data_IF_944169005167
#
_entry.id   IF_944169005167
#
_cell.length_a   1.000
_cell.length_b   1.000
_cell.length_c   1.000
_cell.angle_alpha   90.00
_cell.angle_beta   90.00
_cell.angle_gamma   90.00
#
_symmetry.space_group_name_H-M   'P 1'
#
loop_
_entity.id
_entity.type
_entity.pdbx_description
1 polymer ?
#
# COMPACT_ATOMS: atom_id res chain seq x y z
N UNK A 1 -23.22 24.56 -29.28
CA UNK A 1 -22.22 24.12 -29.77
C UNK A 1 -21.41 24.03 -28.22
N UNK A 2 -21.45 24.25 -27.03
CA UNK A 2 -21.29 23.80 -25.86
C UNK A 2 -21.25 22.53 -25.32
N UNK A 3 -22.13 21.90 -26.07
CA UNK A 3 -22.56 20.66 -25.53
C UNK A 3 -21.69 19.63 -26.26
N UNK A 4 -20.65 19.71 -27.53
CA UNK A 4 -19.98 19.09 -28.32
C UNK A 4 -18.58 18.95 -27.72
N UNK A 5 -17.99 20.29 -26.78
CA UNK A 5 -16.92 20.42 -25.99
C UNK A 5 -17.09 19.49 -24.62
N UNK A 6 -17.83 19.67 -24.47
CA UNK A 6 -18.00 18.97 -22.75
C UNK A 6 -18.02 17.44 -22.57
N UNK A 7 -18.20 16.76 -23.97
CA UNK A 7 -18.44 15.81 -24.31
C UNK A 7 -17.25 15.33 -25.35
N UNK A 8 -16.84 16.08 -25.90
CA UNK A 8 -15.32 16.00 -26.43
C UNK A 8 -14.40 15.80 -25.43
N UNK A 9 -14.19 16.42 -24.69
CA UNK A 9 -13.94 16.66 -23.38
C UNK A 9 -13.82 15.02 -22.08
N UNK A 10 -14.81 14.77 -21.76
CA UNK A 10 -14.83 13.65 -21.78
C UNK A 10 -14.80 12.78 -21.77
N UNK A 11 -14.53 12.72 -23.58
CA UNK A 11 -14.23 11.35 -24.13
C UNK A 11 -12.87 11.52 -23.92
N UNK A 12 -12.23 12.54 -24.30
CA UNK A 12 -10.45 12.79 -24.17
C UNK A 12 -10.13 12.29 -22.76
N UNK A 13 -10.64 12.75 -21.57
CA UNK A 13 -10.10 11.95 -20.23
C UNK A 13 -10.70 10.85 -20.04
N UNK A 14 -11.43 10.31 -20.58
CA UNK A 14 -12.00 9.02 -20.57
C UNK A 14 -10.79 7.89 -21.70
N UNK A 15 -10.44 8.04 -22.39
CA UNK A 15 -9.17 7.96 -23.21
C UNK A 15 -7.73 7.95 -22.25
N UNK A 16 -7.39 8.72 -22.02
CA UNK A 16 -6.21 8.92 -21.25
C UNK A 16 -6.14 8.18 -20.02
N UNK A 17 -7.33 8.11 -19.53
CA UNK A 17 -7.45 7.27 -18.19
C UNK A 17 -7.34 5.81 -18.25
N UNK A 18 -7.85 5.10 -20.09
CA UNK A 18 -8.05 3.73 -20.24
C UNK A 18 -6.54 3.82 -20.95
N UNK A 19 -5.92 4.89 -21.11
CA UNK A 19 -4.57 4.27 -22.06
C UNK A 19 -3.52 3.80 -20.83
N UNK A 20 -3.67 5.09 -19.46
CA UNK A 20 -3.14 5.28 -18.45
C UNK A 20 -3.41 3.75 -17.52
N UNK A 21 -4.34 3.31 -17.42
CA UNK A 21 -4.89 2.02 -16.98
C UNK A 21 -4.04 1.04 -17.92
N UNK A 22 -3.96 0.39 -19.24
CA UNK A 22 -3.52 -0.26 -19.74
C UNK A 22 -1.90 -0.44 -20.31
N UNK A 23 -1.54 0.25 -19.58
CA UNK A 23 -0.37 0.95 -19.93
C UNK A 23 0.82 0.52 -18.62
N UNK A 24 0.41 0.32 -17.84
CA UNK A 24 0.77 -0.48 -16.82
C UNK A 24 1.69 -1.50 -16.95
N UNK A 25 2.84 -2.29 -16.52
CA UNK A 25 3.05 -3.67 -16.80
C UNK A 25 2.25 -4.62 -16.42
N UNK A 26 1.26 -4.50 -15.31
CA UNK A 26 0.72 -5.40 -14.76
C UNK A 26 -0.55 -4.93 -14.65
N UNK A 27 -0.88 -4.96 -16.12
CA UNK A 27 -2.58 -4.06 -16.50
C UNK A 27 -2.85 -5.54 -16.98
N UNK A 28 -4.60 -5.81 -16.10
CA UNK A 28 -5.13 -6.79 -16.27
C UNK A 28 -6.65 -6.47 -16.90
N UNK A 29 -7.82 -6.98 -17.47
CA UNK A 29 -8.83 -6.41 -18.07
C UNK A 29 -9.67 -5.83 -16.62
N UNK A 30 -9.07 -6.58 -15.23
CA UNK A 30 -9.76 -5.54 -14.43
C UNK A 30 -9.41 -4.00 -13.97
N UNK A 31 -7.96 -3.99 -14.34
CA UNK A 31 -7.62 -3.06 -14.53
C UNK A 31 -8.24 -1.29 -14.94
N UNK A 32 -9.14 -1.64 -15.86
CA UNK A 32 -10.05 -0.50 -16.59
C UNK A 32 -11.49 -0.65 -16.04
N UNK A 33 -11.96 -1.23 -14.75
CA UNK A 33 -12.86 -1.38 -14.25
C UNK A 33 -13.21 0.16 -13.32
N UNK A 34 -11.91 0.59 -12.82
CA UNK A 34 -12.60 1.76 -12.37
C UNK A 34 -12.62 3.08 -12.69
N UNK A 35 -12.20 2.81 -14.11
CA UNK A 35 -11.90 4.14 -15.02
C UNK A 35 -13.57 4.41 -15.78
N UNK A 36 -13.69 2.93 -16.23
CA UNK A 36 -15.24 2.86 -16.40
C UNK A 36 -16.17 3.17 -15.82
N UNK A 37 -16.45 2.50 -14.09
CA UNK A 37 -17.33 3.13 -13.43
C UNK A 37 -16.77 4.64 -13.39
N UNK A 38 -16.02 5.17 -12.90
CA UNK A 38 -15.56 6.96 -13.03
C UNK A 38 -16.32 7.57 -13.96
N UNK A 39 -16.16 7.33 -15.45
CA UNK A 39 -17.03 7.65 -16.75
C UNK A 39 -18.48 7.63 -16.42
N UNK A 40 -18.69 6.03 -16.11
CA UNK A 40 -20.02 6.25 -16.02
C UNK A 40 -21.05 6.68 -14.82
N UNK A 41 -20.43 6.88 -14.11
CA UNK A 41 -20.44 8.08 -13.25
C UNK A 41 -20.57 9.43 -13.11
N UNK A 42 -19.61 9.90 -13.92
CA UNK A 42 -19.22 11.09 -14.54
C UNK A 42 -20.64 11.86 -15.45
N UNK A 43 -20.50 10.76 -16.35
CA UNK A 43 -21.88 10.44 -17.36
C UNK A 43 -23.34 10.81 -17.13
N UNK A 44 -23.33 10.20 -15.76
CA UNK A 44 -24.79 10.34 -15.03
C UNK A 44 -25.09 11.30 -13.72
N UNK A 45 -23.66 12.05 -13.34
CA UNK A 45 -23.85 13.26 -12.99
C UNK A 45 -23.81 14.18 -13.68
N UNK A 46 -23.26 14.41 -15.36
CA UNK A 46 -23.75 15.36 -16.37
C UNK A 46 -25.33 15.30 -17.05
N UNK A 47 -26.01 13.91 -17.06
CA UNK A 47 -27.10 13.90 -17.51
C UNK A 47 -28.00 14.50 -16.37
N UNK A 48 -27.53 14.24 -15.20
CA UNK A 48 -28.67 13.99 -14.03
C UNK A 48 -28.70 16.33 -13.58
N UNK A 49 -27.71 16.82 -13.82
CA UNK A 49 -26.80 18.05 -13.89
C UNK A 49 -27.98 18.61 -14.50
N UNK A 50 -28.11 18.11 -16.28
CA UNK A 50 -28.95 18.68 -17.70
C UNK A 50 -30.30 18.56 -17.18
N UNK A 51 -30.53 17.47 -16.91
CA UNK A 51 -31.92 17.56 -16.35
C UNK A 51 -32.44 18.35 -15.25
N UNK A 52 -31.73 18.80 -14.66
CA UNK A 52 -32.00 19.79 -13.57
C UNK A 52 -31.95 21.00 -13.64
N UNK A 53 -31.17 21.59 -15.21
CA UNK A 53 -30.90 22.64 -15.45
C UNK A 53 -32.08 23.19 -16.74
N UNK A 54 -32.84 22.16 -17.53
CA UNK A 54 -33.90 22.35 -18.59
C UNK A 54 -34.95 23.30 -17.87
N UNK A 55 -35.16 24.53 -18.86
CA UNK A 55 -36.07 25.02 -18.36
C UNK A 55 -37.39 24.29 -18.69
N UNK A 56 -38.45 24.33 -17.31
CA UNK A 56 -39.74 23.52 -17.99
C UNK A 56 -40.22 24.53 -19.30
N UNK A 57 -40.84 24.20 -19.88
CA UNK A 57 -41.80 24.55 -20.90
C UNK A 57 -42.87 26.27 -19.98
N UNK A 58 -43.00 26.48 -20.96
CA UNK A 58 -43.73 28.39 -20.93
C UNK A 58 -44.85 27.79 -19.93
N UNK A 59 -44.45 27.95 -18.71
CA UNK A 59 -45.50 28.21 -17.56
C UNK A 59 -45.54 29.54 -16.63
N UNK A 60 -46.67 29.94 -16.64
CA UNK A 60 -46.77 31.88 -16.26
C UNK A 60 -45.62 31.95 -15.16
N UNK A 61 -44.76 32.83 -15.00
CA UNK A 61 -44.40 34.09 -14.55
C UNK A 61 -44.43 33.57 -12.87
N UNK A 62 -43.65 32.76 -12.06
CA UNK A 62 -43.63 32.64 -10.71
C UNK A 62 -41.51 32.88 -10.75
N UNK A 63 -41.77 34.15 -10.01
CA UNK A 63 -40.33 34.60 -9.83
C UNK A 63 -39.49 33.71 -9.07
N UNK A 64 -38.89 32.69 -9.56
CA UNK A 64 -37.70 32.08 -8.98
C UNK A 64 -36.46 32.99 -8.64
N UNK A 65 -35.68 33.40 -7.42
CA UNK A 65 -34.61 33.65 -6.83
C UNK A 65 -33.25 33.02 -7.90
N UNK A 66 -32.76 33.43 -8.68
CA UNK A 66 -31.65 33.24 -9.76
C UNK A 66 -30.72 32.78 -8.81
N UNK A 67 -30.51 32.71 -7.53
CA UNK A 67 -30.09 32.49 -6.48
C UNK A 67 -29.68 31.09 -6.10
N UNK A 68 -30.64 29.82 -5.95
CA UNK A 68 -31.03 29.27 -5.63
C UNK A 68 -29.96 27.58 -6.67
N UNK A 69 -29.58 27.89 -8.14
CA UNK A 69 -29.51 26.87 -8.93
C UNK A 69 -28.03 27.00 -8.96
N UNK A 70 -27.40 28.24 -8.73
CA UNK A 70 -26.43 28.36 -8.84
C UNK A 70 -25.17 27.93 -7.10
N UNK A 71 -25.96 27.88 -6.29
CA UNK A 71 -25.53 27.50 -4.82
C UNK A 71 -25.69 26.18 -4.98
N UNK A 72 -26.86 25.41 -5.53
CA UNK A 72 -26.68 23.67 -5.78
C UNK A 72 -25.79 23.27 -6.30
N UNK A 73 -25.37 24.17 -7.57
CA UNK A 73 -24.75 23.88 -8.63
C UNK A 73 -22.96 23.35 -7.74
N UNK A 74 -23.16 24.80 -7.05
CA UNK A 74 -21.88 24.62 -6.25
C UNK A 74 -21.35 23.51 -5.33
N UNK A 75 -22.63 23.34 -4.51
CA UNK A 75 -22.72 22.27 -3.77
C UNK A 75 -22.40 20.86 -4.29
N UNK A 76 -23.34 20.69 -5.62
CA UNK A 76 -23.16 19.40 -5.92
C UNK A 76 -21.91 19.59 -6.39
N UNK A 77 -21.23 20.17 -7.42
CA UNK A 77 -20.17 20.14 -7.73
C UNK A 77 -18.85 19.67 -6.72
N UNK A 78 -18.92 20.41 -5.58
CA UNK A 78 -17.79 20.42 -4.65
C UNK A 78 -18.11 19.00 -3.85
N UNK A 79 -19.55 18.41 -3.58
CA UNK A 79 -19.56 17.27 -3.13
C UNK A 79 -19.20 16.04 -4.03
N UNK A 80 -19.33 15.97 -5.54
CA UNK A 80 -18.64 15.17 -6.51
C UNK A 80 -17.12 15.44 -6.79
N UNK A 81 -16.62 16.31 -6.92
CA UNK A 81 -15.40 16.56 -6.10
C UNK A 81 -14.50 15.84 -5.34
N UNK A 82 -14.74 16.13 -4.01
CA UNK A 82 -14.79 15.35 -2.72
C UNK A 82 -14.49 13.75 -2.63
N UNK A 83 -16.24 13.21 -3.36
CA UNK A 83 -16.16 12.09 -3.78
C UNK A 83 -15.24 11.64 -4.70
N UNK A 84 -14.99 11.79 -5.81
CA UNK A 84 -14.10 11.29 -6.55
C UNK A 84 -12.24 11.57 -6.54
N UNK A 85 -12.18 12.20 -5.17
CA UNK A 85 -10.83 12.20 -4.76
C UNK A 85 -10.80 11.14 -3.75
N UNK A 86 -11.48 11.31 -2.89
CA UNK A 86 -12.28 10.24 -1.89
C UNK A 86 -11.69 8.67 -2.42
N UNK A 87 -12.90 8.30 -3.91
CA UNK A 87 -12.69 7.15 -4.37
C UNK A 87 -11.22 6.82 -5.25
N UNK A 88 -10.55 8.03 -5.60
CA UNK A 88 -8.95 8.07 -5.96
C UNK A 88 -8.34 7.51 -5.19
N UNK A 89 -8.59 8.45 -4.06
CA UNK A 89 -7.52 7.84 -3.21
C UNK A 89 -7.52 6.10 -2.51
N UNK A 90 -8.19 5.70 -2.19
CA UNK A 90 -9.60 4.62 -1.46
C UNK A 90 -8.81 3.40 -2.58
N UNK A 91 -9.04 3.86 -3.67
CA UNK A 91 -9.25 2.82 -4.68
C UNK A 91 -7.11 2.51 -4.76
N UNK A 92 -6.86 3.77 -4.88
CA UNK A 92 -5.14 3.26 -5.65
C UNK A 92 -4.42 2.74 -4.02
N UNK A 93 -4.64 3.05 -2.64
CA UNK A 93 -4.41 2.75 -1.64
C UNK A 93 -4.74 1.08 -1.41
N UNK A 94 -5.74 0.73 -1.85
CA UNK A 94 -6.33 -0.89 -2.13
C UNK A 94 -5.52 -1.38 -3.40
N UNK A 95 -5.58 -0.70 -4.30
CA UNK A 95 -4.71 -1.51 -5.17
C UNK A 95 -3.29 -1.84 -4.82
N UNK A 96 -2.81 -0.80 -4.00
CA UNK A 96 -1.05 -1.31 -3.52
C UNK A 96 -0.81 -1.90 -3.05
N UNK A 97 -2.24 -2.28 -1.53
CA UNK A 97 -2.21 -3.30 -0.68
C UNK A 97 -2.16 -4.83 -1.49
N UNK A 98 -3.04 -4.90 -2.62
CA UNK A 98 -3.53 -6.55 -2.84
C UNK A 98 -2.59 -6.57 -3.95
N UNK A 99 -1.81 -5.51 -4.41
CA UNK A 99 0.16 -5.79 -5.19
C UNK A 99 0.59 -6.13 -4.30
N UNK A 100 1.45 -5.33 -3.17
CA UNK A 100 2.20 -6.20 -2.16
C UNK A 100 1.91 -7.45 -1.35
N UNK A 101 0.21 -7.86 -1.29
CA UNK A 101 0.44 -8.60 -0.53
C UNK A 101 0.52 -10.01 -1.84
N UNK A 102 -0.04 -10.06 -3.45
CA UNK A 102 0.55 -10.47 -4.30
C UNK A 102 1.95 -11.02 -4.53
N UNK A 103 2.65 -9.88 -4.52
CA UNK A 103 4.14 -10.13 -4.61
C UNK A 103 4.65 -10.71 -3.20
N UNK A 104 4.35 -10.39 -1.98
CA UNK A 104 4.66 -11.43 -0.88
C UNK A 104 4.68 -12.70 -1.43
N UNK A 105 2.82 -13.32 -1.56
CA UNK A 105 3.02 -14.35 -1.90
C UNK A 105 3.73 -15.45 -2.98
N UNK A 106 4.09 -14.64 -4.17
CA UNK A 106 5.34 -14.68 -4.85
C UNK A 106 6.81 -14.85 -4.59
N UNK A 107 7.16 -14.26 -3.61
CA UNK A 107 8.22 -14.61 -3.14
C UNK A 107 8.47 -16.05 -2.41
N UNK A 108 9.79 -17.02 -3.10
CA UNK A 108 10.54 -18.46 -2.64
C UNK A 108 11.43 -17.64 -2.34
N UNK A 109 11.45 -18.30 -0.58
CA UNK A 109 12.64 -17.83 0.54
C UNK A 109 13.94 -19.16 0.44
N UNK A 110 15.11 -18.58 -0.19
CA UNK A 110 15.74 -19.74 -0.12
C UNK A 110 16.43 -20.60 0.75
N UNK A 111 17.08 -21.90 0.97
CA UNK A 111 17.32 -22.66 1.95
C UNK A 111 18.60 -21.87 2.43
N UNK A 112 18.22 -21.42 3.94
CA UNK A 112 19.42 -20.90 4.85
C UNK A 112 20.40 -22.19 4.46
N UNK A 113 21.64 -21.46 4.52
CA UNK A 113 23.35 -21.87 4.49
C UNK A 113 23.58 -22.52 5.80
N UNK A 114 22.68 -21.65 7.02
CA UNK A 114 23.00 -22.29 8.50
C UNK A 114 21.80 -22.13 9.14
N UNK A 115 21.43 -23.52 9.04
CA UNK A 115 19.53 -23.93 9.66
C UNK A 115 19.84 -23.52 11.23
N UNK A 116 18.95 -22.96 11.92
CA UNK A 116 18.52 -23.05 13.22
C UNK A 116 18.18 -25.08 13.32
N UNK A 117 19.37 -25.43 14.56
CA UNK A 117 18.67 -26.60 15.22
C UNK A 117 17.52 -26.87 15.87
N UNK A 118 16.60 -27.49 15.54
CA UNK A 118 15.68 -27.88 16.13
C UNK A 118 15.60 -27.42 17.49
N UNK A 119 14.54 -26.67 18.37
CA UNK A 119 15.10 -26.12 19.73
C UNK A 119 14.50 -27.25 20.48
N UNK A 120 15.20 -27.45 21.51
CA UNK A 120 14.84 -28.88 22.28
C UNK A 120 13.45 -29.68 22.72
N UNK A 121 13.43 -30.45 23.82
CA UNK A 121 11.90 -31.06 23.92
C UNK A 121 10.87 -30.82 23.64
N UNK A 122 10.10 -31.38 22.75
CA UNK A 122 8.84 -30.73 22.19
C UNK A 122 8.02 -30.58 23.64
N UNK A 123 7.88 -29.47 24.00
CA UNK A 123 6.94 -29.30 25.45
C UNK A 123 5.33 -28.54 24.62
N UNK A 124 4.97 -28.99 23.41
CA UNK A 124 3.68 -28.42 22.73
C UNK A 124 2.93 -29.29 23.59
N UNK A 125 2.90 -30.05 24.37
CA UNK A 125 1.95 -31.44 24.85
C UNK A 125 1.53 -30.93 26.50
N UNK A 126 2.42 -29.82 27.12
CA UNK A 126 2.26 -29.48 28.55
C UNK A 126 1.98 -28.39 28.85
N UNK A 127 0.11 -29.09 29.52
CA UNK A 127 -0.83 -28.20 29.45
C UNK A 127 -0.52 -26.95 30.04
N UNK A 128 -0.95 -25.99 29.78
CA UNK A 128 -0.99 -24.42 30.50
C UNK A 128 0.40 -24.01 29.92
N UNK A 129 1.22 -24.17 28.96
CA UNK A 129 2.12 -23.65 28.19
C UNK A 129 1.77 -23.16 26.99
N UNK A 130 2.11 -21.89 26.61
CA UNK A 130 2.00 -21.53 25.25
C UNK A 130 2.82 -21.92 24.41
N UNK A 131 2.55 -22.25 22.76
CA UNK A 131 3.65 -22.77 22.16
C UNK A 131 4.59 -21.98 21.98
N UNK A 132 5.89 -22.66 21.50
CA UNK A 132 6.91 -22.12 21.37
C UNK A 132 7.51 -21.28 20.58
N UNK A 133 6.28 -21.09 19.26
CA UNK A 133 6.98 -20.69 18.26
C UNK A 133 5.33 -20.08 17.70
N UNK A 134 4.98 -18.20 18.20
CA UNK A 134 3.96 -17.49 17.67
C UNK A 134 3.75 -17.65 16.07
N UNK A 135 2.60 -18.46 15.88
CA UNK A 135 2.20 -18.34 14.39
C UNK A 135 1.98 -16.96 13.49
N UNK A 136 2.50 -16.49 12.62
CA UNK A 136 2.44 -15.51 12.12
C UNK A 136 1.60 -14.49 12.03
N UNK A 137 0.08 -15.32 11.82
CA UNK A 137 -1.31 -14.49 11.96
C UNK A 137 -1.10 -13.92 13.53
N UNK A 138 -0.65 -14.54 14.39
CA UNK A 138 -1.14 -14.33 15.82
C UNK A 138 0.27 -13.25 16.36
N UNK A 139 1.45 -13.27 15.26
CA UNK A 139 2.59 -12.26 16.02
C UNK A 139 2.63 -10.92 16.06
N UNK A 140 2.60 -10.47 17.22
CA UNK A 140 2.43 -8.83 17.72
C UNK A 140 2.67 -7.81 16.22
N UNK A 141 2.35 -7.22 16.27
CA UNK A 141 2.59 -5.85 15.07
C UNK A 141 2.31 -4.64 15.62
N UNK A 142 2.87 -3.48 15.62
CA UNK A 142 3.30 -2.28 15.73
C UNK A 142 3.56 -1.29 15.26
N UNK A 143 2.88 -0.41 14.39
CA UNK A 143 2.72 0.40 13.38
C UNK A 143 3.62 1.83 13.83
N UNK A 144 4.35 2.76 13.41
CA UNK A 144 4.00 4.22 13.60
C UNK A 144 3.17 4.77 12.37
N UNK A 145 3.54 4.15 11.63
CA UNK A 145 2.92 4.67 9.90
C UNK A 145 0.90 5.04 10.26
N UNK A 146 0.36 5.84 10.04
CA UNK A 146 -1.46 5.84 9.47
C UNK A 146 -1.68 4.86 9.11
N UNK A 147 -0.96 4.45 8.38
CA UNK A 147 -0.88 3.55 6.66
C UNK A 147 0.25 2.43 6.82
N UNK A 148 -0.50 1.09 6.98
CA UNK A 148 0.92 0.79 6.72
C UNK A 148 1.12 0.23 5.78
N UNK A 149 2.74 1.06 5.66
CA UNK A 149 3.15 0.66 3.51
C UNK A 149 2.80 -0.30 3.21
N UNK A 150 2.30 -0.68 1.91
CA UNK A 150 2.70 -1.55 1.37
C UNK A 150 4.05 -1.43 -0.01
N UNK A 151 4.95 -2.28 0.14
CA UNK A 151 5.77 -2.61 -0.38
C UNK A 151 5.67 -3.97 -1.03
N UNK A 152 6.30 -3.91 -2.52
CA UNK A 152 6.16 -5.08 -3.21
C UNK A 152 7.47 -5.87 -3.26
N UNK A 153 7.83 -6.71 -3.45
CA UNK A 153 9.68 -7.19 -3.89
C UNK A 153 10.56 -6.37 -4.24
N UNK A 154 9.82 -6.20 -5.84
CA UNK A 154 10.29 -5.19 -6.70
C UNK A 154 10.68 -4.12 -6.33
N UNK A 155 10.38 -3.32 -5.34
CA UNK A 155 9.51 -2.07 -4.98
C UNK A 155 10.65 -1.90 -3.43
N UNK A 156 11.22 -3.02 -3.08
CA UNK A 156 11.69 -3.20 -2.01
C UNK A 156 13.47 -2.66 -1.77
N UNK A 157 13.91 -1.72 -1.05
CA UNK A 157 14.89 -1.64 -1.06
C UNK A 157 15.54 -1.48 0.69
N UNK A 158 17.19 -1.87 0.83
CA UNK A 158 17.56 -1.68 2.00
C UNK A 158 18.76 -1.19 1.85
N UNK A 159 18.67 0.47 2.60
CA UNK A 159 19.58 1.60 2.99
C UNK A 159 20.28 1.36 3.89
N UNK A 160 21.87 1.15 4.10
CA UNK A 160 22.58 1.79 4.79
C UNK A 160 23.31 2.49 4.56
N UNK A 161 22.62 4.30 5.77
CA UNK A 161 23.49 4.95 5.61
C UNK A 161 23.71 5.83 7.09
N UNK A 162 24.34 6.92 6.90
CA UNK A 162 24.39 7.66 8.37
C UNK A 162 26.14 7.59 8.23
N UNK A 163 26.15 6.78 9.85
CA UNK A 163 27.42 6.43 10.43
C UNK A 163 28.47 5.39 9.44
N UNK A 164 28.49 5.65 8.69
CA UNK A 164 29.21 4.50 7.56
C UNK A 164 30.25 5.61 6.55
N UNK A 165 31.14 4.93 6.23
CA UNK A 165 31.96 5.62 5.49
C UNK A 165 31.57 5.66 3.96
N UNK A 166 30.97 4.67 3.39
CA UNK A 166 29.96 4.48 2.09
C UNK A 166 28.64 4.08 2.19
N UNK A 167 27.85 4.87 1.60
CA UNK A 167 26.25 4.07 2.03
C UNK A 167 26.28 3.13 1.04
N UNK A 168 25.42 1.89 1.25
CA UNK A 168 24.90 0.32 0.83
C UNK A 168 23.48 0.68 0.56
N UNK A 169 23.39 0.21 -0.58
CA UNK A 169 21.55 0.17 -1.31
C UNK A 169 21.88 -1.08 -1.99
N UNK A 170 20.77 -2.10 -1.18
CA UNK A 170 20.40 -3.65 -1.59
C UNK A 170 18.66 -3.78 -1.97
N UNK A 171 18.38 -4.09 -3.38
CA UNK A 171 16.97 -4.68 -3.83
C UNK A 171 17.21 -5.79 -2.99
N UNK A 172 15.66 -6.40 -3.07
CA UNK A 172 15.05 -7.48 -2.68
C UNK A 172 16.04 -8.87 -2.60
N UNK A 173 16.50 -8.86 -3.79
CA UNK A 173 17.00 -10.31 -4.60
C UNK A 173 18.16 -10.41 -4.34
N UNK A 174 19.21 -9.02 -4.56
CA UNK A 174 20.61 -8.94 -4.02
C UNK A 174 20.72 -9.29 -2.43
N UNK A 175 19.48 -9.43 -1.81
CA UNK A 175 19.80 -9.69 -0.17
C UNK A 175 19.25 -11.03 -0.08
N UNK A 176 18.34 -12.06 -0.94
CA UNK A 176 18.00 -13.19 -0.92
C UNK A 176 19.48 -13.78 -1.74
N UNK A 177 20.02 -13.23 -2.26
CA UNK A 177 21.68 -13.87 -3.01
C UNK A 177 22.34 -13.91 -2.03
N UNK A 178 22.46 -13.57 -0.54
CA UNK A 178 23.62 -13.82 0.00
C UNK A 178 23.47 -15.25 0.90
N UNK A 179 24.75 -15.34 1.09
CA UNK A 179 24.39 -16.54 2.49
C UNK A 179 23.59 -16.12 4.01
N UNK A 180 22.35 -17.10 3.18
CA UNK A 180 21.35 -16.92 4.40
C UNK A 180 21.52 -17.53 5.63
N UNK A 181 20.93 -17.48 7.21
CA UNK A 181 21.15 -17.98 8.33
C UNK A 181 19.75 -17.76 8.61
N UNK A 182 19.21 -19.11 9.39
CA UNK A 182 18.33 -19.42 10.01
C UNK A 182 18.43 -19.13 11.98
N UNK A 183 17.26 -18.75 12.41
CA UNK A 183 17.51 -18.18 14.20
C UNK A 183 16.14 -18.39 14.27
N UNK A 184 15.53 -18.55 15.34
CA UNK A 184 15.19 -18.84 16.89
C UNK A 184 15.02 -17.64 17.63
N UNK A 185 14.21 -16.70 17.25
CA UNK A 185 14.38 -14.99 18.01
C UNK A 185 13.32 -14.77 18.50
N UNK A 186 13.40 -14.36 20.29
CA UNK A 186 12.15 -13.77 20.67
C UNK A 186 12.31 -12.58 20.43
N UNK A 187 11.28 -11.24 19.79
CA UNK A 187 11.17 -10.06 19.87
C UNK A 187 10.29 -9.38 20.92
N UNK A 188 10.05 -8.80 21.54
CA UNK A 188 9.25 -7.52 22.75
C UNK A 188 9.46 -6.44 22.27
N UNK A 189 8.34 -5.93 22.32
CA UNK A 189 8.18 -4.60 21.80
C UNK A 189 8.91 -3.90 23.55
N UNK A 190 9.07 -2.28 23.04
CA UNK A 190 9.61 -1.86 24.42
C UNK A 190 8.98 -1.32 25.26
N UNK A 191 7.42 -1.31 24.52
CA UNK A 191 5.94 -0.69 25.09
C UNK A 191 5.25 -2.08 25.75
N UNK A 192 5.66 -3.24 25.81
CA UNK A 192 5.15 -4.69 26.36
C UNK A 192 5.06 -4.08 27.92
N UNK A 193 4.52 -4.54 28.47
CA UNK A 193 3.97 -4.76 30.13
C UNK A 193 4.57 -6.59 30.55
N UNK A 194 4.23 -6.52 31.75
CA UNK A 194 4.72 -7.82 31.89
C UNK A 194 3.58 -8.38 31.79
N UNK A 195 3.80 -9.73 31.39
CA UNK A 195 2.33 -10.74 30.94
C UNK A 195 1.62 -9.84 29.79
N UNK A 196 2.54 -9.06 28.74
CA UNK A 196 1.75 -8.49 28.17
C UNK A 196 2.18 -8.84 26.58
N UNK A 197 0.92 -8.72 25.59
CA UNK A 197 0.81 -9.68 24.34
C UNK A 197 1.71 -9.02 23.06
N UNK A 198 2.45 -8.10 23.39
CA UNK A 198 3.56 -7.35 22.67
C UNK A 198 4.88 -8.16 22.39
N UNK A 199 5.06 -9.48 22.52
CA UNK A 199 6.03 -10.66 22.94
C UNK A 199 5.92 -11.47 21.51
N UNK A 200 6.76 -12.18 21.38
CA UNK A 200 6.84 -13.47 20.27
C UNK A 200 7.72 -14.16 19.86
N UNK A 201 7.72 -15.37 20.20
CA UNK A 201 8.99 -16.03 19.29
C UNK A 201 8.91 -16.32 17.67
N UNK A 202 9.36 -16.34 16.79
CA UNK A 202 9.80 -16.86 16.06
C UNK A 202 11.12 -17.51 15.05
N UNK A 203 10.62 -18.09 14.10
CA UNK A 203 12.47 -18.68 12.77
C UNK A 203 12.33 -17.89 12.15
N UNK A 204 13.51 -16.74 11.83
CA UNK A 204 13.88 -15.91 11.10
C UNK A 204 14.71 -15.93 10.15
N UNK A 205 15.06 -16.25 8.99
CA UNK A 205 15.59 -15.93 8.14
C UNK A 205 16.39 -14.69 7.48
N UNK A 206 17.49 -14.82 7.49
CA UNK A 206 18.04 -13.43 7.24
C UNK A 206 19.57 -13.27 7.18
N UNK A 207 20.71 -12.33 6.79
CA UNK A 207 21.87 -12.23 6.71
C UNK A 207 22.25 -11.57 7.84
N UNK A 208 23.46 -11.73 8.50
CA UNK A 208 24.13 -11.61 9.77
C UNK A 208 24.83 -9.84 9.74
N UNK A 209 24.15 -8.96 10.00
CA UNK A 209 24.44 -7.46 9.50
C UNK A 209 25.94 -7.36 9.17
N UNK A 210 26.46 -7.47 10.51
CA UNK A 210 28.34 -7.42 10.52
C UNK A 210 28.84 -8.31 9.17
N UNK A 211 28.01 -9.48 8.73
CA UNK A 211 28.77 -10.14 7.68
C UNK A 211 28.02 -8.88 6.52
N UNK A 212 27.46 -8.68 6.08
CA UNK A 212 26.58 -7.97 5.34
C UNK A 212 27.66 -6.42 4.77
N UNK A 213 28.23 -5.79 6.15
CA UNK A 213 28.93 -4.66 5.96
C UNK A 213 30.26 -5.10 5.97
N UNK A 214 31.19 -6.05 6.58
CA UNK A 214 32.39 -6.32 5.90
C UNK A 214 32.37 -6.78 4.66
N UNK A 215 31.38 -7.67 3.94
CA UNK A 215 31.74 -8.45 2.49
C UNK A 215 31.54 -6.75 1.43
N UNK A 216 30.69 -5.97 2.16
CA UNK A 216 30.54 -4.78 0.97
C UNK A 216 31.48 -3.67 1.26
N UNK A 217 32.14 -4.39 2.50
CA UNK A 217 33.53 -3.10 2.56
C UNK A 217 32.69 -1.73 3.07
N UNK A 218 31.93 -1.46 3.98
CA UNK A 218 31.20 -0.86 4.15
C UNK A 218 31.91 -0.37 6.13
N UNK A 219 32.64 0.06 6.13
CA UNK A 219 33.60 0.19 7.33
C UNK A 219 32.58 1.47 8.24
N UNK A 220 32.53 1.58 9.24
CA UNK A 220 31.77 2.22 10.29
C UNK A 220 32.69 3.34 10.22
N UNK A 221 31.99 4.88 10.33
CA UNK A 221 32.66 5.94 10.53
C UNK A 221 33.10 5.90 11.56
N UNK A 222 34.67 6.28 11.76
CA UNK A 222 35.71 6.63 12.83
C UNK A 222 34.99 7.42 14.25
N UNK A 223 33.71 8.32 13.54
CA UNK A 223 33.20 9.30 14.66
C UNK A 223 32.24 8.48 15.21
N UNK A 224 31.76 6.93 15.64
CA UNK A 224 31.66 6.83 16.24
C UNK A 224 32.29 5.75 17.68
N UNK A 225 33.26 6.77 17.80
CA UNK A 225 34.39 6.35 19.28
C UNK A 225 33.84 7.51 20.63
N UNK A 226 32.61 6.57 20.65
CA UNK A 226 32.38 7.30 22.18
C UNK A 226 31.31 6.44 22.53
#
# INVERSE_FOLDING_TARGET
VINGLNFGLMLALAAIGLAAALSRPDASGLSVVPTIAGIGTGAAALVYLRRSSSPAGPEPEAEMPAGLDRRRFLIASGVAAVGALAAGGLGNGLGRRLRADASRAGVTLPVPADQASRAGADLDDVRGLEPCFTPNDSFYRVDTALLVPAVTAEEWRLRIHGMVERELTLDYDQLLSRPLIERDVTLACVSNEVGGRYVGNARWIGVPLRELLDREQVPLARTADD
#
